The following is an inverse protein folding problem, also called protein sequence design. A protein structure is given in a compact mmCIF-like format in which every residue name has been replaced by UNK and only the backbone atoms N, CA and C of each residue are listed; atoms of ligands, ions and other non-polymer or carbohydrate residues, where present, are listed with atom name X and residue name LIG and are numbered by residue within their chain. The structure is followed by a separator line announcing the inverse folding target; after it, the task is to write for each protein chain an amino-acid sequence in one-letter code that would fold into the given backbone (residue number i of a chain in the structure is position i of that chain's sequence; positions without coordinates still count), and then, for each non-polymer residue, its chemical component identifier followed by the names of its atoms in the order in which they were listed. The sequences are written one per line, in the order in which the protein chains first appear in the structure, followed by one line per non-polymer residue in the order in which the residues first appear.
data_IF_309849524424
#
_entry.id   IF_309849524424
#
_cell.length_a   1.000
_cell.length_b   1.000
_cell.length_c   1.000
_cell.angle_alpha   90.00
_cell.angle_beta   90.00
_cell.angle_gamma   90.00
#
_symmetry.space_group_name_H-M   'P 1'
#
loop_
_entity.id
_entity.type
_entity.pdbx_description
1 polymer ?
#
# COMPACT_ATOMS: atom_id res chain seq x y z
N UNK A 1 -17.44 10.77 -17.05
CA UNK A 1 -17.84 11.14 -16.18
C UNK A 1 -19.02 9.78 -16.23
N UNK A 2 -18.71 8.93 -15.32
CA UNK A 2 -19.22 7.81 -15.17
C UNK A 2 -20.88 8.15 -14.69
N UNK A 3 -21.72 8.11 -15.28
CA UNK A 3 -22.90 8.98 -14.24
C UNK A 3 -23.67 7.57 -14.00
N UNK A 4 -23.91 7.00 -12.98
CA UNK A 4 -24.61 5.50 -12.57
C UNK A 4 -25.72 5.73 -12.64
N UNK A 5 -26.26 4.87 -12.99
CA UNK A 5 -28.17 5.31 -13.22
C UNK A 5 -28.78 3.83 -12.57
N UNK A 6 -30.04 3.81 -11.90
CA UNK A 6 -30.94 2.74 -11.20
C UNK A 6 -31.80 2.69 -12.22
N UNK A 7 -32.23 1.64 -12.84
CA UNK A 7 -33.55 1.34 -13.29
C UNK A 7 -34.96 1.19 -12.11
N UNK A 8 -35.63 2.26 -12.11
CA UNK A 8 -36.85 2.19 -11.26
C UNK A 8 -38.15 0.88 -11.79
N UNK A 9 -38.84 0.71 -10.63
CA UNK A 9 -40.10 -0.45 -11.20
C UNK A 9 -40.88 0.12 -11.89
N UNK A 10 -40.70 1.07 -12.15
CA UNK A 10 -41.64 2.14 -13.69
C UNK A 10 -40.88 1.49 -15.32
N UNK A 11 -39.47 1.16 -14.91
CA UNK A 11 -38.89 0.93 -15.92
C UNK A 11 -37.77 2.54 -16.76
N UNK A 12 -38.04 3.27 -15.56
CA UNK A 12 -36.91 4.47 -16.35
C UNK A 12 -35.75 4.29 -15.05
N UNK A 13 -34.58 5.00 -15.81
CA UNK A 13 -33.34 5.01 -15.17
C UNK A 13 -33.51 6.77 -14.84
N UNK A 14 -32.94 6.33 -13.38
CA UNK A 14 -32.31 7.93 -12.61
C UNK A 14 -31.12 7.95 -12.26
N UNK A 15 -30.47 8.85 -12.40
CA UNK A 15 -29.29 8.81 -11.64
C UNK A 15 -29.91 9.08 -10.00
N UNK A 16 -29.23 8.22 -9.11
CA UNK A 16 -30.23 8.44 -7.64
C UNK A 16 -29.49 9.27 -6.75
N UNK A 17 -30.63 10.60 -6.35
CA UNK A 17 -30.34 11.63 -5.53
C UNK A 17 -31.93 11.45 -4.70
N UNK A 18 -31.28 9.98 -4.03
CA UNK A 18 -32.52 9.18 -3.31
C UNK A 18 -34.06 8.59 -3.95
N UNK A 19 -34.03 7.55 -4.11
CA UNK A 19 -35.11 6.52 -3.88
C UNK A 19 -36.05 6.30 -2.92
N UNK A 20 -37.17 7.52 -2.81
CA UNK A 20 -38.05 7.07 -1.84
C UNK A 20 -39.46 5.97 -2.00
N UNK A 21 -39.84 5.92 -1.21
CA UNK A 21 -41.16 4.79 -1.64
C UNK A 21 -42.26 4.53 -0.04
N UNK A 22 -43.14 4.86 -0.61
CA UNK A 22 -43.80 4.13 0.84
C UNK A 22 -44.00 3.06 0.97
N UNK A 23 -43.71 2.30 1.89
CA UNK A 23 -43.99 1.36 3.04
C UNK A 23 -45.68 0.06 2.57
N UNK A 24 -46.62 1.46 2.00
CA UNK A 24 -48.01 0.90 1.98
C UNK A 24 -47.50 1.11 -0.16
N UNK A 25 -47.07 1.26 -0.70
CA UNK A 25 -47.66 1.28 -2.32
C UNK A 25 -47.19 -0.51 -2.63
N UNK A 26 -47.66 -0.96 -3.79
CA UNK A 26 -48.00 -1.70 -4.25
C UNK A 26 -47.34 -2.62 -5.28
N UNK A 27 -45.92 -1.66 -5.69
CA UNK A 27 -44.73 -1.81 -5.84
C UNK A 27 -43.92 -1.58 -4.93
N UNK A 28 -43.75 -1.71 -3.80
CA UNK A 28 -42.72 -1.72 -3.19
C UNK A 28 -42.95 -3.42 -2.09
N UNK A 29 -43.15 -4.16 -2.78
CA UNK A 29 -43.33 -6.06 -1.98
C UNK A 29 -41.96 -6.14 -1.25
N UNK A 30 -41.77 -5.86 -0.29
CA UNK A 30 -40.31 -6.26 0.41
C UNK A 30 -38.89 -5.90 1.03
N UNK A 31 -40.05 -5.17 1.88
CA UNK A 31 -39.32 -4.08 2.91
C UNK A 31 -37.84 -4.52 3.70
N UNK A 32 -37.99 -5.71 3.67
CA UNK A 32 -36.83 -6.78 4.26
C UNK A 32 -35.44 -6.43 3.41
N UNK A 33 -35.82 -6.51 2.15
CA UNK A 33 -34.86 -6.83 1.35
C UNK A 33 -34.35 -5.14 0.87
N UNK A 34 -34.80 -4.44 1.81
CA UNK A 34 -34.41 -2.96 1.16
C UNK A 34 -32.81 -2.72 0.93
N UNK A 35 -31.78 -3.28 2.46
CA UNK A 35 -30.59 -2.69 2.66
C UNK A 35 -29.51 -3.93 1.46
N UNK A 36 -30.33 -4.87 0.67
CA UNK A 36 -29.64 -5.48 0.29
C UNK A 36 -29.59 -4.85 -1.51
N UNK A 37 -30.59 -3.70 -1.48
CA UNK A 37 -30.76 -3.36 -3.16
C UNK A 37 -30.04 -1.75 -3.01
N UNK A 38 -29.40 -1.80 -1.73
CA UNK A 38 -28.37 -0.27 -1.16
C UNK A 38 -27.12 -1.07 -2.30
N UNK A 39 -27.24 -0.13 -3.72
CA UNK A 39 -25.72 -0.34 -4.08
C UNK A 39 -24.97 0.42 -3.20
N UNK A 40 -23.91 -0.09 -2.35
CA UNK A 40 -22.71 0.52 -2.12
C UNK A 40 -21.48 0.72 -2.86
N UNK A 41 -20.82 1.74 -2.85
CA UNK A 41 -19.52 2.14 -3.88
C UNK A 41 -18.43 0.54 -4.05
N UNK A 42 -18.79 -0.40 -4.44
CA UNK A 42 -17.77 -1.77 -4.02
C UNK A 42 -17.19 -1.81 -5.64
N UNK A 43 -17.02 -0.56 -6.13
CA UNK A 43 -16.66 -0.83 -7.77
C UNK A 43 -15.57 -1.49 -8.04
N UNK A 44 -14.06 -1.33 -6.81
CA UNK A 44 -13.03 -1.97 -7.04
C UNK A 44 -12.49 -2.94 -5.81
N UNK A 45 -13.40 -3.54 -5.21
CA UNK A 45 -13.35 -4.58 -4.29
C UNK A 45 -12.13 -3.97 -3.24
N UNK A 46 -12.01 -4.73 -2.21
CA UNK A 46 -11.00 -4.16 -1.24
C UNK A 46 -9.15 -4.11 -1.45
N UNK A 47 -8.32 -2.97 -1.10
CA UNK A 47 -7.39 -2.88 -2.05
C UNK A 47 -6.25 -4.09 -1.34
N UNK A 48 -5.83 -4.88 -2.29
CA UNK A 48 -4.76 -5.89 -2.44
C UNK A 48 -4.14 -5.79 -0.88
N UNK A 49 -3.62 -6.83 0.00
CA UNK A 49 -2.58 -6.89 0.82
C UNK A 49 -1.02 -5.93 0.62
N UNK A 50 -0.25 -4.90 1.36
CA UNK A 50 0.46 -4.34 1.02
C UNK A 50 1.32 -5.48 0.98
N UNK A 51 2.86 -5.51 -0.01
CA UNK A 51 3.87 -6.36 -0.15
C UNK A 51 5.17 -5.86 -0.43
N UNK A 52 6.29 -6.30 -0.15
CA UNK A 52 7.29 -5.38 -0.52
C UNK A 52 8.01 -6.58 -0.69
N UNK A 53 9.52 -6.29 -1.64
CA UNK A 53 10.35 -6.86 -1.50
C UNK A 53 11.85 -6.21 -1.91
N UNK A 54 12.88 -6.63 -1.43
CA UNK A 54 14.06 -5.92 -1.13
C UNK A 54 14.79 -6.22 -2.00
N UNK A 55 15.62 -5.32 -2.23
CA UNK A 55 17.18 -5.58 -3.10
C UNK A 55 18.62 -4.78 -3.01
N UNK A 56 19.21 -5.28 -1.53
CA UNK A 56 19.63 -6.62 -1.56
C UNK A 56 18.46 -7.17 -1.32
N UNK A 57 17.95 -8.54 -1.29
CA UNK A 57 17.50 -9.57 -0.90
C UNK A 57 17.82 -9.79 0.50
N UNK A 58 16.96 -10.14 1.73
CA UNK A 58 17.18 -10.89 3.08
C UNK A 58 18.13 -11.69 3.25
N UNK A 59 18.88 -11.59 3.92
CA UNK A 59 20.43 -12.70 3.67
C UNK A 59 21.05 -13.11 2.87
N UNK A 60 21.44 -11.83 1.84
CA UNK A 60 22.33 -11.57 0.57
C UNK A 60 23.79 -11.50 1.17
N UNK A 61 24.35 -11.88 0.73
CA UNK A 61 26.11 -11.62 1.12
C UNK A 61 27.24 -11.35 -0.29
N UNK A 62 27.89 -10.43 -0.17
CA UNK A 62 28.60 -10.08 -1.38
C UNK A 62 28.34 -8.78 -1.88
N UNK A 63 27.43 -8.47 -1.31
CA UNK A 63 26.82 -7.09 -1.86
C UNK A 63 28.31 -5.81 -1.88
N UNK A 64 27.91 -5.26 -3.04
CA UNK A 64 28.75 -4.55 -3.32
C UNK A 64 28.63 -2.86 -2.43
N UNK A 65 29.81 -2.85 -1.76
CA UNK A 65 30.20 -1.33 -0.86
C UNK A 65 29.58 -0.22 -1.29
N UNK A 66 29.11 0.12 -2.44
CA UNK A 66 28.35 1.25 -3.33
C UNK A 66 27.22 1.23 -4.06
N UNK A 67 26.42 -0.30 -2.92
CA UNK A 67 25.03 -1.05 -2.90
C UNK A 67 24.22 0.41 -3.02
N UNK A 68 22.51 0.57 -3.35
CA UNK A 68 22.10 1.48 -3.14
C UNK A 68 20.47 0.52 -2.66
N UNK A 69 20.31 -0.08 -1.06
CA UNK A 69 19.37 -0.67 -1.46
C UNK A 69 18.36 0.00 -2.04
N UNK A 70 17.05 -0.89 -2.46
CA UNK A 70 16.32 -0.51 -3.06
C UNK A 70 14.72 -1.37 -2.30
N UNK A 71 14.25 -0.30 -1.95
CA UNK A 71 12.61 -1.64 -1.22
C UNK A 71 11.39 -1.11 -2.07
N UNK A 72 10.93 -2.35 -2.64
CA UNK A 72 9.58 -2.08 -4.03
C UNK A 72 8.37 -2.67 -3.26
N UNK A 73 7.44 -1.61 -3.37
CA UNK A 73 6.46 -2.18 -2.80
C UNK A 73 5.01 -2.20 -3.50
N UNK A 74 4.01 -3.11 -3.23
CA UNK A 74 2.88 -3.22 -4.18
C UNK A 74 1.97 -2.02 -4.59
N UNK A 75 1.77 -1.27 -3.58
CA UNK A 75 1.11 -0.08 -4.14
C UNK A 75 2.27 1.63 -3.28
N UNK A 76 1.43 2.33 -3.26
CA UNK A 76 2.02 3.90 -3.25
C UNK A 76 1.87 4.25 -1.77
N UNK A 77 3.47 4.61 -1.00
CA UNK A 77 3.30 4.93 0.31
C UNK A 77 3.19 6.14 0.72
N UNK A 78 2.07 6.23 1.53
CA UNK A 78 2.00 7.74 2.42
C UNK A 78 3.06 8.04 3.50
N UNK A 79 3.33 6.97 4.30
CA UNK A 79 4.02 7.75 5.32
C UNK A 79 5.18 6.44 5.57
N UNK A 80 6.49 6.96 5.37
CA UNK A 80 7.74 6.14 5.62
C UNK A 80 8.23 5.71 7.01
N UNK A 81 8.81 4.65 7.13
CA UNK A 81 9.54 4.50 8.14
C UNK A 81 10.41 3.15 8.45
N UNK A 82 11.90 3.62 7.63
CA UNK A 82 12.94 2.86 7.02
C UNK A 82 14.27 3.37 7.35
N UNK A 83 14.80 2.60 8.43
CA UNK A 83 16.32 3.18 8.63
C UNK A 83 16.76 2.12 8.49
N UNK A 84 18.15 2.42 7.82
CA UNK A 84 19.44 1.76 7.93
C UNK A 84 20.40 1.04 9.07
N UNK A 85 20.56 0.60 9.94
CA UNK A 85 21.55 0.04 10.58
C UNK A 85 22.59 -1.07 10.02
N UNK A 86 23.90 -0.48 11.08
CA UNK A 86 24.89 -1.63 10.74
C UNK A 86 24.80 -2.67 12.05
N UNK A 87 25.32 -3.30 12.24
CA UNK A 87 25.50 -4.90 12.86
C UNK A 87 25.63 -4.39 14.35
N UNK A 88 26.57 -3.07 14.29
CA UNK A 88 27.14 -2.95 15.95
C UNK A 88 26.12 -1.71 16.31
N UNK A 89 24.75 -1.37 15.85
CA UNK A 89 23.72 -0.58 16.10
C UNK A 89 24.02 0.70 15.62
N UNK A 90 25.12 1.01 15.11
CA UNK A 90 25.75 2.27 14.41
C UNK A 90 24.44 2.72 13.21
N UNK A 91 23.98 3.97 13.38
CA UNK A 91 22.88 4.33 12.40
C UNK A 91 23.53 4.66 11.29
N UNK A 92 23.60 4.34 10.34
CA UNK A 92 23.94 4.78 8.68
C UNK A 92 23.26 5.77 8.20
N UNK A 93 23.54 6.54 8.30
CA UNK A 93 23.20 8.11 7.06
C UNK A 93 23.20 7.61 6.02
N UNK A 94 21.28 7.96 5.62
CA UNK A 94 21.58 7.40 3.86
C UNK A 94 20.07 8.64 3.40
N UNK A 95 19.86 8.99 2.58
CA UNK A 95 18.64 9.87 2.11
C UNK A 95 18.00 8.57 1.25
N UNK A 96 16.67 8.79 1.08
CA UNK A 96 15.61 8.24 0.82
C UNK A 96 14.91 9.18 -0.11
N UNK A 97 14.68 8.28 -1.15
CA UNK A 97 13.85 9.18 -2.34
C UNK A 97 13.12 8.01 -2.87
N UNK A 98 11.44 8.57 -3.11
CA UNK A 98 10.51 7.43 -3.71
C UNK A 98 10.57 7.85 -5.71
N UNK A 99 10.40 7.02 -6.09
CA UNK A 99 9.89 6.86 -7.61
C UNK A 99 8.83 7.70 -7.52
N UNK A 100 8.07 8.27 -9.35
CA UNK A 100 7.31 9.12 -9.22
C UNK A 100 6.08 8.57 -9.47
N UNK A 101 5.71 6.97 -9.22
CA UNK A 101 4.47 6.35 -8.61
C UNK A 101 4.18 5.91 -7.44
N UNK A 102 5.66 6.38 -6.14
CA UNK A 102 5.62 6.20 -4.53
C UNK A 102 5.70 4.78 -4.36
N UNK A 103 6.30 3.87 -5.04
CA UNK A 103 5.88 2.13 -5.25
C UNK A 103 7.62 2.01 -4.50
N UNK A 104 8.41 2.61 -5.36
CA UNK A 104 9.63 2.29 -5.23
C UNK A 104 10.62 3.43 -4.49
N UNK A 105 10.89 2.58 -3.00
CA UNK A 105 12.08 3.30 -2.07
C UNK A 105 13.22 3.09 -2.66
N UNK A 106 14.47 4.09 -3.02
CA UNK A 106 15.77 3.70 -3.31
C UNK A 106 16.67 4.60 -1.54
N UNK A 107 17.35 3.87 -1.02
CA UNK A 107 18.03 4.26 0.29
C UNK A 107 19.21 4.42 -0.27
N UNK A 108 19.83 5.85 -0.44
CA UNK A 108 21.34 5.76 -0.68
C UNK A 108 22.31 6.63 0.26
N UNK A 109 22.83 5.46 1.00
CA UNK A 109 24.16 5.95 2.09
C UNK A 109 24.95 7.32 1.77
N UNK A 110 25.57 8.08 2.20
CA UNK A 110 26.02 9.06 2.21
C UNK A 110 27.25 8.82 2.10
N UNK A 111 27.93 7.74 2.56
CA UNK A 111 29.27 7.07 2.56
C UNK A 111 29.22 5.31 2.52
N UNK A 112 30.15 5.32 1.45
CA UNK A 112 30.58 3.80 1.17
C UNK A 112 30.30 2.85 2.14
N UNK A 113 29.71 1.70 1.89
CA UNK A 113 29.46 0.85 3.05
C UNK A 113 31.02 -0.12 3.50
N UNK A 114 31.14 -0.47 4.48
CA UNK A 114 32.23 -1.23 4.85
C UNK A 114 32.68 -2.68 4.78
N UNK A 115 33.42 -2.89 3.87
CA UNK A 115 33.80 -4.21 3.28
C UNK A 115 33.34 -5.40 4.57
N UNK A 116 33.06 -6.80 4.07
CA UNK A 116 32.39 -7.23 5.28
C UNK A 116 31.80 -6.92 6.39
N UNK A 117 31.17 -5.91 6.19
CA UNK A 117 30.32 -5.41 6.94
C UNK A 117 28.62 -5.84 7.18
N UNK A 118 27.54 -5.91 8.04
CA UNK A 118 26.71 -6.59 8.13
C UNK A 118 25.75 -6.02 8.40
N UNK A 119 24.34 -5.50 7.65
CA UNK A 119 23.49 -3.87 7.59
C UNK A 119 22.27 -4.73 7.91
N UNK A 120 21.79 -4.08 8.28
CA UNK A 120 20.29 -4.40 8.14
C UNK A 120 19.00 -3.05 7.88
N UNK A 121 18.47 -3.27 7.37
CA UNK A 121 17.40 -2.28 6.93
C UNK A 121 15.96 -2.64 7.92
N UNK A 122 15.66 -1.97 8.56
CA UNK A 122 14.33 -1.95 9.50
C UNK A 122 13.41 -1.56 9.07
N UNK A 123 11.97 -2.02 8.39
CA UNK A 123 10.98 -1.25 7.80
C UNK A 123 9.92 -1.60 8.94
N UNK A 124 9.33 -0.47 9.73
CA UNK A 124 8.29 -1.18 10.64
C UNK A 124 7.63 0.52 10.88
N UNK A 125 6.30 0.36 10.46
CA UNK A 125 5.12 1.39 10.59
C UNK A 125 5.19 2.19 9.05
N UNK A 126 5.78 1.56 7.88
CA UNK A 126 5.38 1.97 6.93
C UNK A 126 3.71 1.55 6.33
N UNK A 127 2.73 2.59 5.94
CA UNK A 127 1.80 2.85 5.54
C UNK A 127 1.91 3.71 4.39
N UNK A 128 0.53 2.69 3.20
CA UNK A 128 0.11 2.90 2.16
C UNK A 128 -0.72 3.95 1.81
N UNK A 129 -1.23 4.54 0.81
CA UNK A 129 -2.13 5.27 0.33
C UNK A 129 -4.13 5.42 0.49
N UNK A 130 -4.08 3.67 1.15
CA UNK A 130 -5.18 3.03 1.29
C UNK A 130 -5.42 2.74 3.03
N UNK A 131 -4.24 3.47 3.72
CA UNK A 131 -3.99 3.26 5.30
C UNK A 131 -3.90 1.28 5.47
N UNK A 132 -2.85 0.63 4.91
CA UNK A 132 -2.88 -0.18 4.87
C UNK A 132 -0.96 -0.32 5.41
N UNK A 133 -0.32 -0.95 6.86
CA UNK A 133 0.45 -1.04 7.44
C UNK A 133 0.89 -2.15 6.85
N UNK A 134 2.51 -2.15 6.62
CA UNK A 134 3.57 -3.02 6.15
C UNK A 134 3.44 -3.99 7.24
N UNK A 135 3.83 -4.98 7.66
CA UNK A 135 4.27 -6.31 8.53
C UNK A 135 5.99 -5.58 8.84
N UNK A 136 6.24 -5.48 9.78
CA UNK A 136 7.50 -5.23 10.65
C UNK A 136 8.62 -6.10 9.92
N UNK A 137 9.59 -5.58 8.78
CA UNK A 137 10.55 -6.75 8.51
C UNK A 137 12.06 -6.16 8.87
N UNK A 138 12.60 -6.83 9.22
CA UNK A 138 14.32 -6.87 9.27
C UNK A 138 15.32 -7.44 7.62
N UNK A 139 15.38 -6.53 6.68
CA UNK A 139 16.05 -7.46 5.79
C UNK A 139 17.61 -6.96 6.20
N UNK A 140 18.25 -8.04 6.01
CA UNK A 140 19.31 -8.55 6.72
C UNK A 140 20.62 -8.79 5.07
N UNK A 141 21.66 -7.73 5.19
CA UNK A 141 22.57 -8.17 4.42
C UNK A 141 24.04 -7.66 4.72
N UNK A 142 24.93 -8.75 3.63
CA UNK A 142 26.53 -8.18 4.07
C UNK A 142 27.46 -7.89 2.75
N UNK A 143 28.31 -6.96 3.10
CA UNK A 143 28.61 -6.45 2.40
C UNK A 143 30.20 -7.53 1.76
N UNK A 144 30.49 -7.39 0.60
CA UNK A 144 31.49 -8.35 0.10
C UNK A 144 32.93 -8.20 0.79
#
# INVERSE_FOLDING_TARGET
MTVHEFTMPDGTKKGAKGVQADTTDAAFSGAEAWFSQVQTPETLGAPGALTMTSNPANNATGVAAGVHPALTFSNAIAEDAVTLIKSDGTLVAATKSYDAAGKVLTITPTAALTSAGVYSIIVAGVKDVYGQTQETTVIKFTVA
#
